data_IF_018282749357
#
_entry.id   IF_018282749357
#
_cell.length_a   1.000
_cell.length_b   1.000
_cell.length_c   1.000
_cell.angle_alpha   90.00
_cell.angle_beta   90.00
_cell.angle_gamma   90.00
#
_symmetry.space_group_name_H-M   'P 1'
#
loop_
_entity.id
_entity.type
_entity.pdbx_description
1 polymer ?
#
# COMPACT_ATOMS: atom_id res chain seq x y z
N UNK A 1 -0.79 6.82 -4.66
CA UNK A 1 -0.85 5.85 -3.66
C UNK A 1 0.59 5.26 -3.38
N UNK A 2 0.49 4.81 -1.87
CA UNK A 2 1.92 3.75 -1.35
C UNK A 2 1.33 2.75 -0.58
N UNK A 3 1.55 1.78 -0.98
CA UNK A 3 1.53 0.49 0.02
C UNK A 3 2.80 0.08 1.05
N UNK A 4 2.51 0.08 2.16
CA UNK A 4 3.68 -0.50 2.46
C UNK A 4 3.35 -1.55 3.99
N UNK A 5 3.90 -2.59 3.33
CA UNK A 5 3.98 -3.94 4.60
C UNK A 5 5.11 -4.12 4.76
N UNK A 6 4.63 -4.23 6.73
CA UNK A 6 5.86 -4.64 7.46
C UNK A 6 5.70 -5.95 7.49
N UNK A 7 6.73 -7.13 7.83
CA UNK A 7 7.04 -8.11 7.78
C UNK A 7 8.31 -8.49 9.20
N UNK A 8 7.69 -9.73 9.95
CA UNK A 8 8.93 -10.35 11.01
C UNK A 8 8.99 -11.49 10.38
N UNK A 9 10.44 -11.99 9.52
CA UNK A 9 10.41 -13.62 9.12
C UNK A 9 11.54 -13.71 9.93
N UNK A 10 11.78 -15.21 10.17
CA UNK A 10 12.31 -16.02 11.04
C UNK A 10 13.94 -16.44 9.48
N UNK A 11 15.00 -16.28 10.43
CA UNK A 11 16.50 -15.94 9.37
C UNK A 11 16.00 -17.73 8.16
N UNK A 12 15.26 -18.55 8.74
CA UNK A 12 15.27 -19.95 7.94
C UNK A 12 14.23 -19.56 7.16
N UNK A 13 13.47 -18.73 7.06
CA UNK A 13 12.26 -18.51 6.19
C UNK A 13 12.62 -17.61 5.02
N UNK A 14 14.26 -16.60 4.71
CA UNK A 14 14.27 -15.13 3.95
C UNK A 14 14.53 -15.99 3.12
N UNK A 15 15.26 -17.25 2.58
CA UNK A 15 14.88 -17.39 1.09
C UNK A 15 13.82 -17.84 0.26
N UNK A 16 12.83 -18.19 1.33
CA UNK A 16 11.48 -18.73 0.59
C UNK A 16 10.43 -17.07 0.59
N UNK A 17 10.29 -16.69 1.63
CA UNK A 17 9.52 -15.37 1.72
C UNK A 17 10.53 -13.97 0.53
N UNK A 18 11.81 -14.14 0.34
CA UNK A 18 12.22 -13.08 -0.61
C UNK A 18 11.84 -13.73 -2.11
N UNK A 19 11.68 -15.16 -2.52
CA UNK A 19 11.31 -15.87 -3.87
C UNK A 19 9.89 -15.17 -3.32
N UNK A 20 9.06 -15.29 -2.38
CA UNK A 20 7.37 -15.10 -2.96
C UNK A 20 7.29 -13.30 -3.15
N UNK A 21 8.26 -12.57 -2.48
CA UNK A 21 8.06 -11.39 -3.03
C UNK A 21 8.24 -10.69 -4.45
N UNK A 22 9.64 -11.12 -4.56
CA UNK A 22 9.66 -11.28 -6.20
C UNK A 22 8.85 -11.83 -7.02
N UNK A 23 8.16 -12.67 -7.02
CA UNK A 23 6.96 -13.20 -7.72
C UNK A 23 5.73 -11.77 -7.18
N UNK A 24 5.85 -11.59 -6.31
CA UNK A 24 4.79 -10.65 -6.24
C UNK A 24 4.76 -9.24 -6.58
N UNK A 25 6.13 -9.00 -6.22
CA UNK A 25 6.65 -7.85 -7.06
C UNK A 25 6.62 -7.59 -8.69
N UNK A 26 7.02 -8.63 -9.40
CA UNK A 26 6.84 -8.92 -11.11
C UNK A 26 5.50 -9.16 -11.24
N UNK A 27 4.67 -9.53 -10.56
CA UNK A 27 3.06 -8.96 -10.90
C UNK A 27 2.75 -8.09 -11.14
N UNK A 28 2.94 -7.38 -9.44
CA UNK A 28 2.03 -6.30 -9.52
C UNK A 28 2.94 -5.09 -10.73
N UNK A 29 4.13 -4.87 -10.97
CA UNK A 29 4.60 -3.73 -11.83
C UNK A 29 4.49 -4.69 -12.94
N UNK A 30 4.32 -5.70 -13.26
CA UNK A 30 3.24 -5.57 -14.65
C UNK A 30 2.11 -5.23 -14.64
N UNK A 31 1.14 -5.18 -13.48
CA UNK A 31 0.16 -4.22 -13.72
C UNK A 31 -0.36 -2.54 -14.69
N UNK A 32 -1.24 -1.99 -14.83
CA UNK A 32 -0.92 -0.92 -15.31
C UNK A 32 -1.33 0.01 -14.30
N UNK A 33 -0.77 1.24 -13.99
CA UNK A 33 -0.51 1.64 -13.13
C UNK A 33 0.17 1.86 -11.71
N UNK A 34 0.50 0.60 -11.29
CA UNK A 34 2.15 0.11 -10.96
C UNK A 34 3.39 0.61 -11.33
N UNK A 35 4.05 1.66 -10.51
CA UNK A 35 5.27 2.47 -10.90
C UNK A 35 6.44 1.80 -10.37
N UNK A 36 6.62 1.86 -9.16
CA UNK A 36 7.77 0.67 -8.45
C UNK A 36 7.19 -0.28 -7.34
N UNK A 37 8.14 -0.72 -6.94
CA UNK A 37 7.61 -2.04 -5.85
C UNK A 37 9.41 -2.55 -5.24
N UNK A 38 9.64 -2.60 -3.91
CA UNK A 38 10.62 -2.44 -3.65
C UNK A 38 10.74 -2.94 -2.10
N UNK A 39 11.56 -4.27 -1.67
CA UNK A 39 11.65 -5.17 -0.37
C UNK A 39 12.87 -4.55 -0.18
N UNK A 40 13.00 -4.03 1.39
CA UNK A 40 14.24 -3.87 2.02
C UNK A 40 14.24 -4.53 3.57
N UNK A 41 15.41 -4.61 3.90
CA UNK A 41 15.65 -5.20 5.39
C UNK A 41 15.89 -3.94 6.37
N UNK A 42 15.45 -4.00 7.54
CA UNK A 42 15.96 -3.10 8.67
C UNK A 42 17.45 -3.31 8.77
N UNK A 43 18.47 -2.38 8.86
CA UNK A 43 19.89 -2.44 8.89
C UNK A 43 20.19 -2.74 10.56
N UNK A 44 19.51 -2.56 11.48
CA UNK A 44 19.29 -2.71 13.15
C UNK A 44 18.80 -3.91 13.72
N UNK A 45 17.95 -4.29 12.70
CA UNK A 45 16.59 -5.64 13.23
C UNK A 45 17.15 -6.36 11.97
N UNK A 46 17.70 -8.14 11.92
CA UNK A 46 17.89 -8.86 10.76
C UNK A 46 16.35 -9.25 10.24
N UNK A 47 15.72 -9.63 11.07
CA UNK A 47 13.96 -10.02 10.72
C UNK A 47 13.20 -9.55 10.22
N UNK A 48 13.56 -8.08 10.44
CA UNK A 48 12.47 -7.05 9.64
C UNK A 48 12.75 -6.53 8.59
N UNK A 49 11.20 -7.02 7.94
CA UNK A 49 11.57 -6.37 6.00
C UNK A 49 10.48 -5.13 5.92
N UNK A 50 10.70 -4.67 5.08
CA UNK A 50 9.49 -3.58 4.54
C UNK A 50 9.26 -3.90 2.72
N UNK A 51 7.97 -3.85 2.67
CA UNK A 51 7.75 -4.07 1.24
C UNK A 51 6.83 -2.86 1.01
N UNK A 52 7.33 -1.70 -0.23
CA UNK A 52 7.04 -0.61 -0.19
C UNK A 52 6.58 -1.11 -1.78
N UNK A 53 5.23 -0.54 -2.35
CA UNK A 53 4.76 -0.39 -3.47
C UNK A 53 4.31 0.83 -3.99
N UNK A 54 4.40 1.35 -5.16
CA UNK A 54 3.97 2.73 -5.50
C UNK A 54 2.97 2.79 -6.91
N UNK A 55 1.69 3.14 -6.26
CA UNK A 55 0.36 3.18 -7.43
C UNK A 55 0.61 4.70 -8.01
N UNK A 56 -0.06 4.86 -9.52
CA UNK A 56 -1.02 6.05 -9.45
C UNK A 56 -2.00 6.62 -8.83
N UNK A 57 -2.64 5.81 -8.49
CA UNK A 57 -3.74 5.93 -7.78
C UNK A 57 -4.52 5.21 -6.88
N UNK A 58 -5.39 4.90 -5.95
CA UNK A 58 -6.15 4.12 -5.14
C UNK A 58 -7.21 3.00 -5.94
N UNK A 59 -7.79 3.53 -7.14
CA UNK A 59 -8.07 2.67 -8.23
C UNK A 59 -7.24 1.94 -9.10
N UNK A 60 -5.92 2.50 -9.53
CA UNK A 60 -4.71 1.23 -10.25
C UNK A 60 -4.55 0.79 -9.39
N UNK A 61 -4.21 0.65 -7.80
CA UNK A 61 -4.17 -0.55 -6.69
C UNK A 61 -5.02 -1.38 -6.73
N UNK A 62 -6.28 -0.97 -6.58
CA UNK A 62 -7.47 -2.32 -6.99
C UNK A 62 -7.71 -3.22 -7.45
N UNK A 63 -7.55 -2.26 -8.85
CA UNK A 63 -7.14 -2.84 -9.93
C UNK A 63 -6.45 -4.11 -10.08
N UNK A 64 -5.13 -3.57 -9.50
CA UNK A 64 -4.03 -4.20 -9.61
C UNK A 64 -4.43 -5.66 -8.98
N UNK A 65 -4.78 -5.58 -7.62
CA UNK A 65 -5.49 -6.58 -7.49
C UNK A 65 -6.36 -7.67 -7.44
N UNK A 66 -6.95 -7.37 -8.66
CA UNK A 66 -8.25 -7.94 -9.20
C UNK A 66 -7.46 -9.00 -10.36
N UNK A 67 -6.87 -9.36 -11.16
CA UNK A 67 -5.50 -10.56 -11.62
C UNK A 67 -5.91 -11.85 -10.67
N UNK A 68 -6.05 -13.17 -11.23
CA UNK A 68 -6.35 -14.31 -10.44
C UNK A 68 -4.65 -14.36 -9.51
N UNK A 69 -3.61 -14.55 -10.84
CA UNK A 69 -2.40 -14.50 -10.28
C UNK A 69 -1.55 -13.93 -9.62
N UNK A 70 -2.45 -12.20 -9.47
CA UNK A 70 -1.99 -11.55 -8.08
C UNK A 70 -3.11 -12.09 -6.78
N UNK A 71 -4.32 -12.23 -7.06
CA UNK A 71 -5.09 -12.53 -5.49
C UNK A 71 -4.37 -14.26 -5.19
N UNK A 72 -3.48 -15.20 -5.92
CA UNK A 72 -3.39 -16.31 -5.99
C UNK A 72 -1.91 -16.08 -4.93
N UNK A 73 -0.98 -15.24 -5.24
CA UNK A 73 0.15 -15.19 -5.05
C UNK A 73 0.41 -14.18 -3.67
N UNK A 74 -0.02 -12.97 -4.41
CA UNK A 74 0.07 -11.66 -4.08
C UNK A 74 -0.65 -11.29 -2.66
N UNK A 75 -1.90 -11.79 -2.48
CA UNK A 75 -2.80 -11.08 -0.98
C UNK A 75 -2.45 -12.20 0.10
N UNK A 76 -2.09 -13.32 -0.31
CA UNK A 76 -1.52 -14.15 0.83
C UNK A 76 -0.71 -14.03 1.69
N UNK A 77 0.55 -13.70 0.83
CA UNK A 77 1.45 -12.58 0.85
C UNK A 77 1.62 -11.63 2.01
N UNK A 78 1.03 -10.43 1.17
CA UNK A 78 0.09 -9.19 1.63
C UNK A 78 -0.60 -9.53 3.09
N UNK A 79 -1.00 -11.10 3.38
CA UNK A 79 -2.17 -11.50 4.51
C UNK A 79 -0.76 -11.33 5.68
N UNK A 80 0.07 -12.04 5.39
CA UNK A 80 1.35 -11.94 6.46
C UNK A 80 1.94 -10.85 7.67
N UNK A 81 1.41 -9.83 6.81
CA UNK A 81 1.78 -8.21 7.04
C UNK A 81 1.45 -8.03 8.73
N UNK A 82 2.62 -7.52 8.81
CA UNK A 82 1.89 -6.92 10.78
C UNK A 82 0.99 -5.99 10.38
N UNK A 83 0.03 -6.14 11.16
CA UNK A 83 -1.09 -5.54 11.23
C UNK A 83 -1.78 -4.07 12.12
N UNK A 84 -0.98 -4.44 12.61
CA UNK A 84 -0.33 -2.97 13.86
C UNK A 84 -0.54 -1.85 13.11
N UNK A 85 -0.08 -1.68 12.37
CA UNK A 85 0.26 0.06 11.59
C UNK A 85 -0.42 -0.04 10.18
N UNK A 86 -1.51 1.03 9.82
CA UNK A 86 -1.57 1.15 8.60
C UNK A 86 -0.85 0.67 7.07
N UNK A 87 -1.24 -0.40 6.39
CA UNK A 87 -0.36 -0.55 5.39
C UNK A 87 -0.54 0.40 3.93
N UNK A 88 -1.63 1.67 4.00
CA UNK A 88 -2.09 2.06 2.37
C UNK A 88 -2.49 3.43 2.75
N UNK A 89 -1.32 4.04 2.19
CA UNK A 89 -1.03 5.99 2.52
C UNK A 89 -1.36 6.48 1.23
N UNK A 90 -1.62 7.81 1.01
CA UNK A 90 -1.69 8.91 0.28
C UNK A 90 -0.43 9.15 -0.19
N UNK A 91 0.64 10.05 -1.53
CA UNK A 91 1.58 11.04 -1.03
C UNK A 91 0.98 12.36 -1.06
N UNK A 92 1.35 13.11 -0.19
CA UNK A 92 1.18 14.70 -0.17
C UNK A 92 2.46 15.11 -0.79
N UNK A 93 3.56 14.97 -0.79
CA UNK A 93 4.65 16.11 -0.95
C UNK A 93 5.73 14.29 -1.95
N UNK A 94 5.79 14.68 -3.39
CA UNK A 94 6.49 13.94 -3.96
C UNK A 94 7.78 14.76 -4.86
N UNK A 95 9.18 14.34 -4.07
CA UNK A 95 10.60 14.60 -4.38
C UNK A 95 11.09 14.06 -5.18
N UNK A 96 12.04 14.18 -6.53
CA UNK A 96 12.94 13.97 -7.31
C UNK A 96 13.31 15.18 -8.08
N UNK A 97 15.42 14.84 -8.46
CA UNK A 97 16.10 15.52 -8.93
C UNK A 97 16.17 17.35 -8.43
N UNK A 98 15.89 17.29 -7.20
CA UNK A 98 15.99 18.37 -6.53
C UNK A 98 14.46 19.42 -5.92
N UNK A 99 13.41 18.97 -6.90
CA UNK A 99 12.31 19.74 -6.96
C UNK A 99 11.57 18.47 -6.10
N UNK A 100 9.84 19.27 -5.87
CA UNK A 100 9.07 19.10 -4.77
C UNK A 100 7.45 19.10 -5.28
N UNK A 101 7.04 18.31 -5.51
CA UNK A 101 5.47 18.45 -6.01
C UNK A 101 4.40 18.26 -4.99
N UNK A 102 3.49 19.01 -4.84
CA UNK A 102 2.12 18.84 -3.70
C UNK A 102 1.33 17.84 -4.30
N UNK A 103 0.52 17.17 -3.93
CA UNK A 103 0.06 16.06 -4.41
C UNK A 103 -1.58 17.01 -3.28
N UNK A 104 -2.69 16.29 -4.17
CA UNK A 104 -3.73 17.07 -3.66
C UNK A 104 -4.50 15.45 -2.89
N UNK A 105 -4.84 15.92 -1.43
CA UNK A 105 -5.42 15.14 -0.43
C UNK A 105 -6.29 14.12 -0.91
N UNK A 106 -6.50 12.95 -0.95
CA UNK A 106 -7.88 12.29 -1.68
C UNK A 106 -8.66 12.35 -0.23
N UNK A 107 -8.42 12.41 1.32
CA UNK A 107 -8.71 12.89 2.38
C UNK A 107 -9.39 14.04 2.35
N UNK A 108 -11.17 14.03 2.69
CA UNK A 108 -11.64 15.23 2.31
C UNK A 108 -11.52 15.89 4.24
N UNK A 109 -11.55 17.25 3.72
CA UNK A 109 -10.89 18.00 5.07
C UNK A 109 -11.61 17.90 6.39
N UNK A 110 -13.19 17.39 6.45
CA UNK A 110 -13.20 16.93 7.70
C UNK A 110 -13.44 15.07 7.92
N UNK A 111 -12.78 14.85 7.39
CA UNK A 111 -12.77 13.14 7.18
C UNK A 111 -12.42 12.55 8.35
N UNK A 112 -12.14 13.24 9.61
CA UNK A 112 -11.92 13.26 11.07
C UNK A 112 -13.36 13.76 11.69
N UNK A 113 -13.81 14.68 10.97
CA UNK A 113 -15.36 14.99 12.23
C UNK A 113 -16.26 14.60 11.75
N UNK A 114 -16.56 13.78 10.84
CA UNK A 114 -17.91 13.69 10.62
C UNK A 114 -18.18 12.12 10.68
N UNK A 115 -18.94 11.72 11.76
CA UNK A 115 -18.68 10.11 12.03
C UNK A 115 -20.50 9.54 11.24
N UNK A 116 -19.92 8.27 10.87
CA UNK A 116 -21.55 7.79 10.09
C UNK A 116 -22.53 7.86 10.78
N UNK A 117 -23.22 8.63 10.28
CA UNK A 117 -24.61 8.67 10.94
C UNK A 117 -24.33 10.24 11.05
N UNK A 118 -23.80 11.41 11.05
CA UNK A 118 -24.62 13.41 11.21
C UNK A 118 -24.44 13.38 10.61
N UNK A 119 -24.59 12.65 9.00
CA UNK A 119 -25.21 12.86 7.74
C UNK A 119 -26.93 13.65 8.10
N UNK A 120 -27.41 14.52 8.61
CA UNK A 120 -28.62 15.14 8.92
C UNK A 120 -29.09 15.52 7.58
N UNK A 121 -29.83 14.53 7.09
CA UNK A 121 -30.88 14.94 5.81
C UNK A 121 -31.88 16.38 6.42
N UNK A 122 -32.01 16.90 5.13
CA UNK A 122 -32.79 18.14 6.02
C UNK A 122 -33.90 18.13 6.64
N UNK A 123 -34.04 18.75 7.60
CA UNK A 123 -35.58 18.00 8.58
C UNK A 123 -36.50 19.34 8.54
N UNK A 124 -36.44 20.02 7.00
CA UNK A 124 -37.62 20.13 6.16
C UNK A 124 -37.98 20.53 5.47
N UNK A 125 -38.68 19.75 4.54
CA UNK A 125 -39.38 19.34 3.16
C UNK A 125 -39.58 20.64 2.49
N UNK A 126 -39.46 21.03 1.35
CA UNK A 126 -40.34 21.79 0.45
C UNK A 126 -40.05 21.55 -1.02
#
# INVERSE_FOLDING_TARGET
MLLVCRFTVAETDFEAFTGRVDRALSLLTAQAGCRRGQLSRSTDEADRFVLTVEFDSVVAYRRAMSPFDVREHVIPLLSEANTDEPAVYEPLLVAADGAVQREVSLLARDAGTVRLGEAAGPTTPR
#
